data_IF_931401101848
#
_entry.id   IF_931401101848
#
_cell.length_a   1.000
_cell.length_b   1.000
_cell.length_c   1.000
_cell.angle_alpha   90.00
_cell.angle_beta   90.00
_cell.angle_gamma   90.00
#
_symmetry.space_group_name_H-M   'P 1'
#
loop_
_entity.id
_entity.type
_entity.pdbx_description
1 polymer ?
#
# COMPACT_ATOMS: atom_id res chain seq x y z
N UNK A 1 11.38 3.36 -14.83
CA UNK A 1 11.17 5.02 -15.19
C UNK A 1 9.92 4.91 -14.39
N UNK A 2 8.88 4.43 -15.23
CA UNK A 2 7.54 4.95 -14.72
C UNK A 2 6.60 4.73 -13.09
N UNK A 3 7.59 3.51 -12.59
CA UNK A 3 7.26 3.55 -11.23
C UNK A 3 7.94 4.20 -10.06
N UNK A 4 8.75 4.97 -10.64
CA UNK A 4 10.05 5.99 -9.67
C UNK A 4 9.16 7.31 -9.98
N UNK A 5 8.00 7.17 -10.72
CA UNK A 5 6.84 8.65 -10.68
C UNK A 5 5.80 8.68 -9.41
N UNK A 6 5.46 7.33 -9.15
CA UNK A 6 4.41 6.93 -8.09
C UNK A 6 4.47 7.81 -6.77
N UNK A 7 6.26 8.01 -6.58
CA UNK A 7 6.84 8.44 -5.15
C UNK A 7 6.91 9.72 -5.40
N UNK A 8 7.77 10.14 -6.04
CA UNK A 8 8.17 11.95 -6.31
C UNK A 8 7.47 12.64 -6.93
N UNK A 9 6.44 12.48 -7.96
CA UNK A 9 5.32 13.27 -7.75
C UNK A 9 4.24 13.98 -7.28
N UNK A 10 4.04 12.87 -6.29
CA UNK A 10 3.37 13.28 -4.97
C UNK A 10 3.61 14.44 -3.95
N UNK A 11 4.75 14.47 -3.96
CA UNK A 11 5.43 15.08 -2.67
C UNK A 11 5.66 16.67 -2.72
N UNK A 12 5.31 17.40 -4.05
CA UNK A 12 4.81 18.56 -4.39
C UNK A 12 3.35 18.97 -4.50
N UNK A 13 2.34 18.20 -4.90
CA UNK A 13 1.25 18.39 -4.63
C UNK A 13 0.51 18.46 -3.07
N UNK A 14 1.21 17.59 -2.30
CA UNK A 14 1.08 17.16 -1.10
C UNK A 14 1.61 18.01 0.27
N UNK A 15 2.74 18.60 -0.11
CA UNK A 15 3.21 20.03 0.54
C UNK A 15 2.07 20.96 -0.08
N UNK A 16 1.80 21.13 -0.86
CA UNK A 16 1.60 22.63 -1.73
C UNK A 16 -0.08 22.25 -0.17
N UNK A 17 -0.96 21.14 -0.49
CA UNK A 17 -2.03 20.93 0.25
C UNK A 17 -1.55 20.86 1.52
N UNK A 18 -0.68 20.96 2.25
CA UNK A 18 -0.58 21.10 4.23
C UNK A 18 -0.14 22.67 3.79
N UNK A 19 0.38 23.70 3.35
CA UNK A 19 0.67 24.92 3.81
C UNK A 19 -0.71 25.79 3.36
N UNK A 20 -1.50 25.53 2.00
CA UNK A 20 -2.86 25.91 1.82
C UNK A 20 -4.21 25.76 2.44
N UNK A 21 -4.02 24.16 2.71
CA UNK A 21 -5.09 23.94 3.57
C UNK A 21 -4.88 23.63 5.03
N UNK A 22 -5.30 24.92 6.11
CA UNK A 22 -5.39 25.08 7.07
C UNK A 22 -6.58 24.24 7.87
N UNK A 23 -7.71 23.62 7.44
CA UNK A 23 -8.49 22.97 7.97
C UNK A 23 -8.16 21.47 8.04
N UNK A 24 -8.07 21.00 9.50
CA UNK A 24 -7.46 20.23 9.78
C UNK A 24 -8.98 18.90 9.40
N UNK A 25 -9.93 19.09 9.85
CA UNK A 25 -11.22 18.41 9.46
C UNK A 25 -11.38 18.13 8.42
N UNK A 26 -11.15 18.62 7.13
CA UNK A 26 -11.09 18.94 5.65
C UNK A 26 -10.09 17.15 5.22
N UNK A 27 -8.56 17.93 6.06
CA UNK A 27 -7.78 16.50 5.90
C UNK A 27 -7.70 15.44 6.02
N UNK A 28 -8.51 15.01 7.34
CA UNK A 28 -8.85 13.65 7.93
C UNK A 28 -10.16 13.38 7.44
N UNK A 29 -10.91 13.95 6.92
CA UNK A 29 -12.11 13.05 5.93
C UNK A 29 -11.01 12.77 4.34
N UNK A 30 -10.09 13.33 3.81
CA UNK A 30 -9.40 13.28 2.87
C UNK A 30 -8.58 12.10 3.06
N UNK A 31 -7.91 11.66 4.33
CA UNK A 31 -7.16 10.81 4.66
C UNK A 31 -8.21 9.30 4.66
N UNK A 32 -9.18 9.41 5.34
CA UNK A 32 -10.69 8.59 5.13
C UNK A 32 -11.02 8.12 3.73
N UNK A 33 -11.04 8.90 2.83
CA UNK A 33 -11.36 8.71 2.15
C UNK A 33 -10.59 7.74 0.65
N UNK A 34 -9.12 8.14 0.79
CA UNK A 34 -8.06 7.77 0.26
C UNK A 34 -7.84 6.33 0.62
N UNK A 35 -8.00 6.50 2.35
CA UNK A 35 -7.41 4.77 3.40
C UNK A 35 -8.78 3.84 2.40
N UNK A 36 -10.21 4.32 2.46
CA UNK A 36 -10.76 3.18 1.71
C UNK A 36 -10.93 3.03 0.72
N UNK A 37 -10.50 3.95 -0.73
CA UNK A 37 -10.18 3.54 -1.89
C UNK A 37 -8.82 2.62 -1.79
N UNK A 38 -7.80 3.12 -1.12
CA UNK A 38 -6.61 2.45 -1.06
C UNK A 38 -7.15 0.75 -0.86
N UNK A 39 -7.47 0.76 0.03
CA UNK A 39 -7.30 -0.58 0.80
C UNK A 39 -8.37 -1.52 0.35
N UNK A 40 -9.81 -0.95 0.01
CA UNK A 40 -10.68 -1.80 -0.60
C UNK A 40 -10.35 -2.21 -1.97
N UNK A 41 -9.94 -0.83 -2.86
CA UNK A 41 -9.71 -0.78 -4.29
C UNK A 41 -8.46 -1.88 -4.53
N UNK A 42 -7.31 -2.20 -3.32
CA UNK A 42 -6.64 -3.07 -3.85
C UNK A 42 -6.64 -4.45 -3.14
N UNK A 43 -7.74 -4.81 -2.95
CA UNK A 43 -8.26 -5.99 -2.82
C UNK A 43 -9.26 -6.87 -3.49
N UNK A 44 -9.67 -5.69 -4.38
CA UNK A 44 -9.94 -6.47 -5.56
C UNK A 44 -8.94 -7.04 -6.99
N UNK A 45 -7.90 -6.26 -6.85
CA UNK A 45 -6.85 -6.44 -7.88
C UNK A 45 -6.27 -7.19 -8.17
N UNK A 46 -6.13 -7.93 -9.43
CA UNK A 46 -5.06 -9.32 -9.87
C UNK A 46 -3.69 -8.79 -10.19
N UNK A 47 -3.70 -7.97 -10.55
CA UNK A 47 -2.36 -7.57 -11.51
C UNK A 47 -1.63 -6.76 -10.93
N UNK A 48 -0.07 -6.93 -10.85
CA UNK A 48 0.97 -6.35 -9.46
C UNK A 48 1.17 -5.09 -9.68
N UNK A 49 0.82 -4.77 -11.37
CA UNK A 49 1.16 -3.45 -11.21
C UNK A 49 -0.31 -2.28 -10.86
N UNK A 50 -1.40 -2.72 -10.55
CA UNK A 50 -2.64 -2.06 -9.86
C UNK A 50 -2.28 -2.36 -8.48
N UNK A 51 -2.11 -3.79 -7.95
CA UNK A 51 -1.87 -3.55 -6.54
C UNK A 51 -0.89 -2.93 -5.68
N UNK A 52 0.32 -2.44 -6.99
CA UNK A 52 1.23 -1.27 -6.29
C UNK A 52 0.92 0.14 -6.70
N UNK A 53 -0.08 0.23 -7.33
CA UNK A 53 -0.98 1.74 -7.44
C UNK A 53 -1.68 2.04 -6.18
N UNK A 54 -2.48 1.09 -6.00
CA UNK A 54 -3.16 0.84 -4.81
C UNK A 54 -2.60 1.07 -3.45
N UNK A 55 -1.49 0.43 -2.99
CA UNK A 55 -1.00 0.76 -2.22
C UNK A 55 -0.17 2.19 -1.95
N UNK A 56 -0.02 2.71 -2.84
CA UNK A 56 0.60 3.91 -3.30
C UNK A 56 -0.10 5.33 -2.63
N UNK A 57 -1.61 4.63 -2.82
CA UNK A 57 -2.69 5.46 -2.06
C UNK A 57 -2.40 5.22 -0.42
N UNK A 58 -2.01 4.55 -0.18
CA UNK A 58 -2.24 3.98 1.38
C UNK A 58 -1.19 4.49 2.04
N UNK A 59 -0.07 4.55 1.27
CA UNK A 59 1.31 5.32 1.85
C UNK A 59 0.74 6.93 1.79
N UNK A 60 0.50 7.37 0.73
CA UNK A 60 -0.41 8.94 0.88
C UNK A 60 -0.81 9.20 1.61
N UNK A 61 -2.16 8.30 2.22
CA UNK A 61 -2.90 9.04 3.50
C UNK A 61 -1.63 8.80 4.80
N UNK A 62 -0.93 7.95 4.74
CA UNK A 62 -0.06 7.79 5.84
C UNK A 62 1.03 9.22 5.66
N UNK A 63 1.19 9.63 4.51
CA UNK A 63 1.85 11.28 4.49
C UNK A 63 0.89 12.61 4.83
N UNK A 64 -0.35 12.21 4.38
CA UNK A 64 -0.91 13.12 4.88
C UNK A 64 -1.27 13.49 6.19
N UNK A 65 -1.36 12.18 6.97
CA UNK A 65 -1.33 11.97 8.63
C UNK A 65 -0.07 12.78 9.06
N UNK A 66 0.76 12.61 8.54
CA UNK A 66 2.95 12.94 9.26
C UNK A 66 2.24 15.02 9.01
N UNK A 67 1.59 14.50 7.66
CA UNK A 67 1.60 16.78 7.34
C UNK A 67 1.10 17.16 8.34
N UNK A 68 0.24 16.79 8.57
CA UNK A 68 -1.21 17.15 9.38
C UNK A 68 -0.64 17.43 10.74
N UNK A 69 0.06 16.20 11.02
CA UNK A 69 1.00 16.47 12.33
C UNK A 69 1.83 17.58 12.57
N UNK A 70 3.23 17.48 11.74
CA UNK A 70 4.15 18.31 11.27
C UNK A 70 4.71 17.90 9.67
N UNK A 71 5.71 18.65 9.57
CA UNK A 71 6.33 18.74 8.06
C UNK A 71 7.77 18.08 7.98
N UNK A 72 8.44 18.13 9.27
CA UNK A 72 9.52 17.28 9.25
C UNK A 72 9.06 15.51 9.27
N UNK A 73 7.76 15.25 10.08
CA UNK A 73 7.72 13.71 10.07
C UNK A 73 7.10 13.71 8.60
N UNK A 74 6.61 14.61 7.64
CA UNK A 74 6.03 14.54 6.58
C UNK A 74 7.63 14.16 5.59
N UNK A 75 8.51 14.52 6.00
CA UNK A 75 9.58 14.63 4.90
C UNK A 75 10.48 13.56 5.06
N UNK A 76 10.31 13.24 6.64
CA UNK A 76 11.02 11.91 6.63
C UNK A 76 10.00 10.67 6.81
N UNK A 77 8.86 11.16 6.58
CA UNK A 77 7.69 9.60 5.71
C UNK A 77 8.24 9.19 4.61
N UNK A 78 8.34 10.63 3.73
CA UNK A 78 8.56 10.60 2.42
C UNK A 78 9.90 10.41 2.10
N UNK A 79 10.79 10.14 2.47
CA UNK A 79 12.51 9.64 2.37
C UNK A 79 12.32 8.56 2.46
N UNK A 80 11.45 7.94 3.37
CA UNK A 80 11.76 6.78 4.07
C UNK A 80 10.95 5.56 2.56
N UNK A 81 9.72 5.88 2.22
CA UNK A 81 8.71 5.68 0.88
C UNK A 81 9.84 6.03 -0.27
N UNK A 82 10.31 6.54 -0.47
CA UNK A 82 11.29 6.49 -2.10
C UNK A 82 12.36 5.58 -1.80
N UNK A 83 13.09 5.30 -0.56
CA UNK A 83 13.55 4.79 -0.60
C UNK A 83 13.89 2.78 -0.74
N UNK A 84 11.94 2.58 -0.12
CA UNK A 84 11.35 1.92 -0.01
C UNK A 84 11.01 1.10 -1.31
N UNK A 85 10.24 2.21 -2.31
CA UNK A 85 10.11 2.09 -3.88
C UNK A 85 11.16 1.83 -4.73
N UNK A 86 12.56 2.78 -4.38
CA UNK A 86 13.69 2.47 -4.80
C UNK A 86 14.01 0.72 -5.06
N UNK A 87 13.87 -0.01 -3.93
CA UNK A 87 14.17 -1.22 -3.66
C UNK A 87 13.32 -2.01 -4.63
N UNK A 88 12.14 -1.57 -4.79
CA UNK A 88 11.22 -2.54 -5.28
C UNK A 88 11.49 -2.16 -7.18
N UNK A 89 11.63 -1.53 -7.15
CA UNK A 89 12.15 -0.95 -8.75
C UNK A 89 13.24 -1.55 -9.51
N UNK A 90 14.36 -1.67 -8.48
CA UNK A 90 15.48 -2.11 -8.64
C UNK A 90 15.30 -3.69 -8.89
N UNK A 91 14.53 -4.41 -7.86
CA UNK A 91 14.16 -6.01 -7.75
C UNK A 91 13.60 -6.21 -8.86
N UNK A 92 12.50 -5.50 -9.38
CA UNK A 92 11.87 -5.71 -10.72
C UNK A 92 13.00 -5.33 -12.02
N UNK A 93 13.79 -4.37 -11.83
CA UNK A 93 14.63 -4.32 -13.38
C UNK A 93 14.98 -5.18 -13.10
N UNK A 94 16.04 -5.70 -12.15
CA UNK A 94 17.21 -6.93 -11.87
C UNK A 94 16.53 -7.83 -12.50
N UNK A 95 15.23 -8.26 -12.70
CA UNK A 95 14.78 -9.58 -13.34
C UNK A 95 14.17 -9.99 -14.85
N UNK A 96 14.41 -9.09 -15.12
CA UNK A 96 13.87 -8.64 -16.66
C UNK A 96 12.49 -8.82 -17.39
N UNK A 97 12.77 -7.82 -18.24
CA UNK A 97 11.20 -7.13 -18.48
C UNK A 97 9.86 -7.92 -19.00
N UNK A 98 10.60 -9.07 -19.34
CA UNK A 98 8.86 -10.40 -19.88
C UNK A 98 7.98 -10.94 -18.29
N UNK A 99 8.71 -10.41 -17.51
CA UNK A 99 8.17 -10.93 -15.82
C UNK A 99 6.44 -9.58 -16.03
N UNK A 100 6.57 -8.53 -16.22
CA UNK A 100 5.96 -7.59 -16.19
C UNK A 100 5.25 -7.44 -17.45
N UNK A 101 5.59 -7.82 -18.40
CA UNK A 101 4.78 -8.00 -19.29
C UNK A 101 3.74 -9.34 -19.49
N UNK A 102 3.52 -9.77 -18.86
CA UNK A 102 2.70 -10.70 -18.63
C UNK A 102 1.68 -10.91 -17.33
N UNK A 103 1.84 -10.06 -16.85
CA UNK A 103 0.75 -9.83 -15.63
C UNK A 103 1.19 -10.85 -13.89
N UNK A 104 2.19 -11.57 -14.78
CA UNK A 104 2.31 -13.03 -13.98
C UNK A 104 3.11 -12.85 -12.58
N UNK A 105 2.55 -13.04 -11.39
CA UNK A 105 3.31 -13.46 -10.16
C UNK A 105 4.38 -14.32 -10.25
N UNK A 106 5.75 -13.94 -10.01
CA UNK A 106 6.56 -14.88 -9.63
C UNK A 106 6.95 -14.77 -7.80
N UNK A 107 6.85 -15.62 -7.17
CA UNK A 107 7.39 -16.11 -5.89
C UNK A 107 8.62 -14.91 -5.26
N UNK A 108 9.33 -14.48 -5.87
CA UNK A 108 10.46 -13.60 -5.39
C UNK A 108 9.65 -12.03 -5.50
N UNK A 109 8.97 -11.86 -6.40
CA UNK A 109 8.32 -10.28 -6.76
C UNK A 109 6.84 -10.66 -5.58
N UNK A 110 6.87 -11.32 -4.78
CA UNK A 110 5.82 -11.58 -3.73
C UNK A 110 6.58 -11.21 -2.88
N UNK A 111 7.88 -11.71 -2.53
CA UNK A 111 8.69 -11.45 -1.32
C UNK A 111 8.90 -9.95 -1.18
N UNK A 112 9.26 -9.36 -2.10
CA UNK A 112 9.55 -8.11 -2.54
C UNK A 112 8.46 -7.15 -1.88
N UNK A 113 7.19 -7.48 -2.24
CA UNK A 113 6.05 -6.67 -1.97
C UNK A 113 5.79 -6.92 -0.31
N UNK A 114 6.00 -8.67 0.00
CA UNK A 114 5.68 -8.63 1.56
C UNK A 114 6.93 -7.38 2.56
N UNK A 115 8.39 -7.39 2.04
CA UNK A 115 9.14 -6.35 2.63
C UNK A 115 8.77 -4.91 2.83
N UNK A 116 7.70 -4.10 2.35
CA UNK A 116 6.99 -2.94 1.95
C UNK A 116 5.93 -2.74 3.07
N UNK A 117 5.64 -3.27 3.84
CA UNK A 117 4.35 -3.46 4.41
C UNK A 117 4.34 -2.97 5.84
N UNK A 118 5.34 -3.50 6.40
CA UNK A 118 5.88 -3.61 7.58
C UNK A 118 5.12 -4.60 8.42
N UNK A 119 5.44 -5.80 8.03
CA UNK A 119 5.29 -7.16 9.26
C UNK A 119 6.21 -6.88 10.07
N UNK A 120 6.39 -7.14 11.59
CA UNK A 120 6.64 -6.86 12.52
C UNK A 120 8.58 -6.84 12.28
N UNK A 121 8.81 -7.43 11.69
CA UNK A 121 10.82 -7.29 10.91
C UNK A 121 10.97 -6.43 10.25
N UNK A 122 10.16 -5.59 9.36
CA UNK A 122 10.70 -5.31 8.31
C UNK A 122 10.38 -3.40 8.29
N UNK A 123 11.09 -2.63 7.44
CA UNK A 123 11.56 -1.17 7.37
C UNK A 123 10.12 -0.74 7.46
N UNK A 124 9.58 -0.84 6.48
CA UNK A 124 7.96 -0.16 6.57
C UNK A 124 7.25 0.11 8.27
N UNK A 125 7.31 -0.92 8.88
CA UNK A 125 6.65 -1.17 9.91
C UNK A 125 7.14 0.14 11.08
N UNK A 126 8.59 0.26 11.22
CA UNK A 126 9.18 1.21 12.21
C UNK A 126 8.93 2.28 11.52
N UNK A 127 8.82 2.96 10.78
CA UNK A 127 8.30 4.19 9.83
C UNK A 127 7.03 4.63 10.16
N UNK A 128 6.25 3.46 10.46
CA UNK A 128 4.72 3.81 10.51
C UNK A 128 4.69 3.76 12.32
N UNK A 129 5.02 3.33 12.90
CA UNK A 129 5.43 3.28 14.54
C UNK A 129 5.79 4.66 14.82
N UNK A 130 6.96 4.87 13.91
CA UNK A 130 7.59 6.49 14.35
C UNK A 130 6.34 7.32 14.24
N UNK A 131 5.46 7.15 13.27
CA UNK A 131 4.27 7.92 12.98
C UNK A 131 3.39 8.00 14.00
N UNK A 132 2.99 6.84 14.78
CA UNK A 132 2.03 6.42 15.62
C UNK A 132 2.60 7.09 16.79
N UNK A 133 3.72 7.08 17.21
CA UNK A 133 3.80 7.87 18.78
C UNK A 133 4.36 9.14 18.54
N UNK A 134 4.31 10.30 17.11
CA UNK A 134 4.95 11.50 17.21
C UNK A 134 3.17 11.88 16.75
N UNK A 135 1.74 11.51 16.47
CA UNK A 135 0.66 11.87 16.14
C UNK A 135 -0.32 11.90 17.41
N UNK A 136 -0.77 13.30 17.96
CA UNK A 136 -1.30 13.11 19.43
C UNK A 136 -3.04 12.60 18.79
N UNK A 137 -3.50 13.09 17.25
CA UNK A 137 -4.98 12.47 17.44
C UNK A 137 -4.89 11.35 17.08
N UNK A 138 -5.94 10.34 17.99
CA UNK A 138 -5.82 8.79 17.99
C UNK A 138 -6.85 8.60 16.96
N UNK A 139 -8.16 9.30 16.23
CA UNK A 139 -9.15 8.71 15.71
C UNK A 139 -8.66 8.98 13.96
N UNK A 140 -7.54 9.68 13.80
CA UNK A 140 -7.09 9.90 12.47
C UNK A 140 -6.07 8.46 12.27
N UNK A 141 -5.62 8.28 13.30
CA UNK A 141 -4.58 7.09 13.96
C UNK A 141 -5.11 5.60 13.51
N UNK A 142 -6.34 5.14 13.90
CA UNK A 142 -7.15 4.12 14.18
C UNK A 142 -7.42 3.81 12.50
N UNK A 143 -7.79 5.10 11.94
CA UNK A 143 -8.07 5.08 10.42
C UNK A 143 -7.13 4.62 9.21
N UNK A 144 -6.11 5.37 9.66
CA UNK A 144 -4.74 4.96 8.84
C UNK A 144 -4.49 3.74 9.61
N UNK A 145 -4.32 3.12 10.48
CA UNK A 145 -3.62 1.25 11.09
C UNK A 145 -4.86 0.77 10.40
N UNK A 146 -5.85 0.71 10.22
CA UNK A 146 -7.35 0.25 9.76
C UNK A 146 -6.66 -0.06 8.25
N UNK A 147 -6.57 0.95 7.50
CA UNK A 147 -6.22 0.75 6.30
C UNK A 147 -4.95 0.10 5.56
N UNK A 148 -4.33 0.09 6.62
CA UNK A 148 -2.64 -0.27 6.87
C UNK A 148 -2.50 -2.05 6.95
N UNK A 149 -3.91 -2.84 7.62
CA UNK A 149 -4.18 -4.03 8.32
C UNK A 149 -5.11 -4.56 6.47
N UNK A 150 -5.77 -4.03 6.05
CA UNK A 150 -6.28 -3.89 4.62
C UNK A 150 -5.47 -4.43 3.34
N UNK A 151 -4.50 -3.15 3.58
CA UNK A 151 -3.69 -3.66 2.62
C UNK A 151 -2.62 -4.83 2.78
N UNK A 152 -1.83 -4.87 4.18
CA UNK A 152 -1.47 -6.21 4.39
C UNK A 152 -2.19 -7.49 3.52
N UNK A 153 -3.28 -7.54 3.87
CA UNK A 153 -4.03 -8.70 3.50
C UNK A 153 -3.85 -9.13 2.22
N UNK A 154 -4.29 -7.75 1.05
CA UNK A 154 -4.29 -8.28 -0.18
C UNK A 154 -3.23 -8.48 -1.10
N UNK A 155 -1.87 -8.13 -0.01
CA UNK A 155 -1.05 -8.72 -0.44
C UNK A 155 -0.22 -9.85 -0.17
N UNK A 156 -0.81 -10.55 0.97
CA UNK A 156 -0.63 -11.80 1.39
C UNK A 156 -1.24 -12.70 0.51
N UNK A 157 -2.61 -12.15 0.25
CA UNK A 157 -3.48 -13.17 -1.20
C UNK A 157 -2.48 -13.21 -2.64
N UNK A 158 -2.03 -11.95 -2.72
CA UNK A 158 -0.88 -11.99 -3.94
C UNK A 158 -0.19 -12.64 -3.84
N UNK A 159 0.36 -13.18 -3.08
CA UNK A 159 1.68 -13.78 -2.58
C UNK A 159 1.46 -15.16 -2.83
N UNK A 160 0.62 -15.45 -1.68
CA UNK A 160 0.29 -17.28 -1.65
C UNK A 160 -0.30 -17.37 -2.97
N UNK A 161 -1.32 -16.63 -3.86
CA UNK A 161 -1.25 -16.78 -5.55
C UNK A 161 0.11 -17.71 -6.31
N UNK A 162 0.49 -16.92 -6.24
CA UNK A 162 1.78 -16.25 -6.81
C UNK A 162 2.78 -18.19 -6.72
N UNK A 163 2.24 -18.31 -5.24
CA UNK A 163 3.28 -19.19 -4.53
C UNK A 163 2.28 -20.40 -4.97
N UNK A 164 1.11 -20.36 -5.13
CA UNK A 164 0.23 -21.85 -5.83
C UNK A 164 0.35 -22.06 -7.41
N UNK A 165 0.24 -21.10 -8.08
CA UNK A 165 0.41 -21.19 -9.49
C UNK A 165 2.11 -21.80 -9.72
N UNK A 166 3.22 -21.85 -9.16
CA UNK A 166 4.82 -21.92 -9.27
C UNK A 166 4.43 -23.32 -9.08
N UNK A 167 3.48 -23.74 -8.05
CA UNK A 167 3.69 -25.11 -7.60
C UNK A 167 2.41 -26.17 -8.40
N UNK A 168 2.11 -25.40 -9.11
CA UNK A 168 0.87 -25.95 -10.36
C UNK A 168 -0.50 -27.38 -9.40
N UNK A 169 -0.98 -26.27 -8.55
CA UNK A 169 -1.98 -27.03 -7.40
C UNK A 169 -2.82 -26.81 -8.46
N UNK A 170 -3.99 -26.86 -9.17
CA UNK A 170 -4.81 -27.06 -10.06
C UNK A 170 -6.10 -26.42 -9.42
N UNK A 171 -6.04 -26.72 -8.14
CA UNK A 171 -7.33 -27.12 -7.18
C UNK A 171 -7.59 -25.92 -6.62
N UNK A 172 -7.41 -24.71 -6.39
CA UNK A 172 -8.34 -23.40 -6.12
C UNK A 172 -8.65 -22.67 -7.03
N UNK A 173 -10.29 -22.95 -7.35
CA UNK A 173 -10.15 -21.74 -8.74
C UNK A 173 -10.70 -20.28 -7.58
N UNK A 174 -10.53 -19.24 -8.86
CA UNK A 174 -10.41 -18.18 -8.33
C UNK A 174 -11.61 -17.53 -6.83
N UNK A 175 -12.98 -18.47 -7.15
CA UNK A 175 -13.82 -18.73 -6.26
C UNK A 175 -13.62 -19.04 -5.12
N UNK A 176 -13.26 -20.01 -5.12
CA UNK A 176 -13.17 -21.16 -3.56
C UNK A 176 -12.46 -20.53 -3.05
N UNK A 177 -10.96 -19.71 -2.94
CA UNK A 177 -10.26 -18.92 -2.59
C UNK A 177 -10.57 -17.28 -1.99
N UNK A 178 -11.75 -17.07 -2.87
CA UNK A 178 -12.60 -15.59 -2.23
C UNK A 178 -13.33 -16.66 -1.17
N UNK A 179 -14.11 -17.44 -1.42
CA UNK A 179 -15.01 -18.13 -0.41
C UNK A 179 -14.43 -18.74 0.85
N UNK A 180 -13.43 -18.80 1.17
CA UNK A 180 -12.66 -18.88 2.22
C UNK A 180 -12.49 -17.79 3.06
N UNK A 181 -12.28 -16.79 2.82
CA UNK A 181 -12.51 -15.57 3.37
C UNK A 181 -13.43 -14.25 2.98
N UNK A 182 -14.47 -14.63 2.77
CA UNK A 182 -15.75 -13.54 3.00
C UNK A 182 -16.35 -13.88 4.34
N UNK A 183 -16.22 -13.63 5.32
CA UNK A 183 -17.82 -13.50 6.09
C UNK A 183 -17.43 -11.72 6.22
N UNK A 184 -16.79 -10.84 5.27
CA UNK A 184 -16.72 -9.09 5.64
C UNK A 184 -16.78 -8.66 3.84
N UNK A 185 -17.15 -8.83 3.08
CA UNK A 185 -17.64 -8.59 1.87
C UNK A 185 -19.26 -8.62 1.63
N UNK A 186 -20.12 -8.17 2.48
CA UNK A 186 -21.46 -8.55 2.39
C UNK A 186 -21.72 -7.88 0.65
N UNK A 187 -21.87 -8.65 -0.33
CA UNK A 187 -23.03 -8.59 -1.28
C UNK A 187 -22.63 -7.05 -2.41
N UNK A 188 -22.11 -6.93 -3.04
CA UNK A 188 -22.20 -6.49 -3.88
C UNK A 188 -22.06 -6.99 -5.26
N UNK A 189 -22.45 -7.67 -6.16
CA UNK A 189 -22.46 -8.58 -7.58
C UNK A 189 -24.07 -8.97 -7.49
N UNK A 190 -25.03 -7.95 -8.50
CA UNK A 190 -25.72 -7.93 -8.85
C UNK A 190 -25.32 -7.97 -10.56
#
# INVERSE_FOLDING_TARGET
>A
MRYLLLGVQKVGPLLLLGVWCTCREFLSFVVLVIRVIGGLGGAVQNSYRDVLVYSSFVHSAWMLVCLISSQHLFLFYVGAYVVQLGLVVYYLWRRNSSFMKRGKWSLMAASSLIRLRGLPPLAGFVVKIIVVFCVGDKLILVFALAGSITAIFYYLKAVIRSIVKDFNFCVLDDEDFVWLFIPFTFGLYI
#
